data_IF_614657962760
#
_entry.id   IF_614657962760
#
_cell.length_a   1.000
_cell.length_b   1.000
_cell.length_c   1.000
_cell.angle_alpha   90.00
_cell.angle_beta   90.00
_cell.angle_gamma   90.00
#
_symmetry.space_group_name_H-M   'P 1'
#
loop_
_entity.id
_entity.type
_entity.pdbx_description
1 polymer ?
#
# COMPACT_ATOMS: atom_id res chain seq x y z
N UNK A 1 16.87 -20.68 29.24
CA UNK A 1 15.99 -20.39 27.64
C UNK A 1 15.10 -19.13 27.75
N UNK A 2 15.79 -17.73 26.89
CA UNK A 2 14.72 -16.97 27.12
C UNK A 2 13.62 -17.57 25.97
N UNK A 3 12.70 -16.68 26.61
CA UNK A 3 11.46 -16.92 25.40
C UNK A 3 11.78 -16.05 24.19
N UNK A 4 12.08 -16.49 23.36
CA UNK A 4 12.36 -15.33 21.80
C UNK A 4 10.45 -14.85 21.39
N UNK A 5 9.84 -13.65 21.28
CA UNK A 5 8.85 -13.51 20.60
C UNK A 5 8.07 -13.88 19.49
N UNK A 6 7.63 -14.52 19.20
CA UNK A 6 7.58 -15.36 18.23
C UNK A 6 6.95 -14.49 17.00
N UNK A 7 6.50 -13.46 17.38
CA UNK A 7 6.17 -11.89 16.51
C UNK A 7 7.20 -11.06 16.92
N UNK A 8 8.43 -10.54 16.38
CA UNK A 8 8.90 -9.42 17.01
C UNK A 8 8.07 -8.21 15.80
N UNK A 9 8.46 -7.56 16.35
CA UNK A 9 8.04 -5.64 15.87
C UNK A 9 8.44 -5.89 14.30
N UNK A 10 7.87 -6.05 13.40
CA UNK A 10 8.38 -5.86 11.69
C UNK A 10 8.89 -4.39 11.58
N UNK A 11 9.88 -4.19 10.56
CA UNK A 11 10.16 -3.14 10.65
C UNK A 11 9.49 -2.03 9.41
N UNK A 12 8.98 -1.10 9.76
CA UNK A 12 8.34 -0.06 9.14
C UNK A 12 8.86 0.39 7.60
N UNK A 13 8.53 0.34 6.46
CA UNK A 13 9.21 0.94 5.48
C UNK A 13 8.81 1.98 4.74
N UNK A 14 9.15 2.68 4.09
CA UNK A 14 8.51 4.16 3.07
C UNK A 14 7.74 3.32 2.28
N UNK A 15 6.07 3.48 1.95
CA UNK A 15 5.06 2.80 1.09
C UNK A 15 4.80 4.03 0.28
N UNK A 16 4.43 3.48 -0.91
CA UNK A 16 3.60 4.54 -1.99
C UNK A 16 2.01 4.51 -1.38
N UNK A 17 1.70 5.65 -0.45
CA UNK A 17 0.26 5.29 -0.96
C UNK A 17 -1.02 6.45 -1.54
N UNK A 18 -1.62 5.73 -2.19
CA UNK A 18 -2.82 6.65 -3.42
C UNK A 18 -3.96 7.07 -2.57
N UNK A 19 -4.41 8.57 -3.00
CA UNK A 19 -4.98 9.49 -2.16
C UNK A 19 -6.49 9.65 -3.37
N UNK A 20 -7.34 9.22 -3.67
CA UNK A 20 -8.55 9.63 -4.03
C UNK A 20 -9.44 10.61 -3.26
N UNK A 21 -9.10 11.32 -2.99
CA UNK A 21 -9.88 13.09 -1.78
C UNK A 21 -9.36 12.67 -0.64
N UNK A 22 -10.54 11.79 0.08
CA UNK A 22 -10.16 11.61 1.14
C UNK A 22 -9.87 10.07 1.78
N UNK A 23 -9.99 9.37 0.77
CA UNK A 23 -9.88 7.94 0.48
C UNK A 23 -8.48 7.35 0.40
N UNK A 24 -7.71 6.49 1.28
CA UNK A 24 -6.80 5.99 0.77
C UNK A 24 -6.63 4.51 0.86
N UNK A 25 -5.65 4.33 -0.53
CA UNK A 25 -5.56 2.96 -0.78
C UNK A 25 -4.06 2.57 -0.62
N UNK A 26 -3.87 1.61 0.16
CA UNK A 26 -2.74 1.22 0.14
C UNK A 26 -2.39 -0.18 -0.64
N UNK A 27 -1.12 -0.56 -0.44
CA UNK A 27 -0.79 -1.47 -1.77
C UNK A 27 -1.33 -2.64 -1.34
N UNK A 28 -1.49 -3.44 -2.24
CA UNK A 28 -2.03 -5.07 -2.05
C UNK A 28 -0.79 -5.74 -1.56
N UNK A 29 -1.11 -6.79 -0.67
CA UNK A 29 0.52 -7.44 -0.01
C UNK A 29 1.12 -8.36 -0.88
N UNK A 30 -0.14 -9.03 -1.92
CA UNK A 30 0.72 -9.89 -2.71
C UNK A 30 0.41 -9.74 -4.27
N UNK A 31 -0.66 -8.91 -4.24
CA UNK A 31 -1.00 -8.82 -5.89
C UNK A 31 -0.36 -7.45 -6.53
N UNK A 32 0.46 -7.23 -7.16
CA UNK A 32 1.18 -6.47 -8.10
C UNK A 32 -0.10 -5.25 -8.75
N UNK A 33 0.05 -3.98 -8.61
CA UNK A 33 -0.73 -3.02 -8.63
C UNK A 33 -1.72 -3.01 -8.47
N UNK A 34 -2.13 -3.68 -7.49
CA UNK A 34 -3.80 -3.55 -6.49
C UNK A 34 -3.49 -2.68 -5.70
N UNK A 35 -4.30 -2.02 -5.23
CA UNK A 35 -4.75 -1.05 -3.97
C UNK A 35 -5.61 -1.57 -3.38
N UNK A 36 -6.24 -1.61 -2.00
CA UNK A 36 -6.85 -1.52 -1.47
C UNK A 36 -7.15 -0.57 -0.07
N UNK A 37 -8.16 0.53 -0.43
CA UNK A 37 -8.96 0.97 0.66
C UNK A 37 -9.70 0.64 1.67
N UNK A 38 -9.71 1.13 2.97
CA UNK A 38 -10.20 0.71 4.09
C UNK A 38 -12.31 0.54 3.43
N UNK A 39 -12.38 -0.73 3.81
CA UNK A 39 -14.06 -0.45 3.75
C UNK A 39 -14.14 -2.09 3.65
N UNK A 40 -15.47 -2.73 2.66
CA UNK A 40 -15.64 -3.99 2.45
C UNK A 40 -16.30 -4.22 1.26
N UNK A 41 -15.86 -5.07 0.40
CA UNK A 41 -16.38 -5.20 -1.37
C UNK A 41 -15.27 -5.15 -2.37
N UNK A 42 -15.71 -5.12 -3.51
CA UNK A 42 -14.49 -5.23 -4.56
C UNK A 42 -14.57 -3.79 -4.65
N UNK A 43 -15.28 -2.64 -4.95
CA UNK A 43 -14.91 -1.67 -4.77
C UNK A 43 -13.91 -0.62 -4.35
N UNK A 44 -13.41 -1.87 -2.84
CA UNK A 44 -11.99 -1.05 -2.19
C UNK A 44 -10.84 -1.46 -2.85
N UNK A 45 -10.96 -2.86 -4.21
CA UNK A 45 -9.77 -2.84 -4.74
C UNK A 45 -9.46 -2.19 -6.36
N UNK A 46 -8.40 -1.35 -6.40
CA UNK A 46 -8.74 -0.59 -7.60
C UNK A 46 -6.87 -0.81 -8.03
N UNK A 47 -6.79 -0.89 -9.78
CA UNK A 47 -5.34 -1.14 -10.12
C UNK A 47 -5.30 0.37 -10.35
N UNK A 48 -3.78 0.95 -10.18
CA UNK A 48 -2.78 2.03 -10.23
C UNK A 48 -3.34 2.84 -11.76
N UNK A 49 -3.89 2.42 -12.75
CA UNK A 49 -4.02 2.87 -13.89
C UNK A 49 -5.65 3.62 -13.43
N UNK A 50 -6.50 2.72 -12.98
CA UNK A 50 -8.16 3.30 -12.39
C UNK A 50 -7.39 4.31 -11.20
N UNK A 51 -6.73 4.22 -10.86
CA UNK A 51 -6.59 5.39 -9.28
C UNK A 51 -5.80 6.69 -9.77
N UNK A 52 -4.40 6.95 -11.34
CA UNK A 52 -4.69 7.94 -11.61
C UNK A 52 -5.34 8.48 -12.81
N UNK A 53 -6.45 7.77 -13.27
CA UNK A 53 -8.09 8.31 -13.81
C UNK A 53 -8.39 9.17 -12.93
N UNK A 54 -8.55 8.44 -11.57
CA UNK A 54 -9.08 9.13 -10.73
C UNK A 54 -8.40 10.24 -10.05
N UNK A 55 -7.17 10.92 -10.25
CA UNK A 55 -7.14 11.95 -10.13
C UNK A 55 -6.21 12.03 -8.55
N UNK A 56 -5.80 10.49 -8.14
CA UNK A 56 -4.95 9.77 -7.37
C UNK A 56 -3.50 10.62 -6.62
N UNK A 57 -3.26 11.31 -5.86
CA UNK A 57 -2.09 11.57 -5.40
C UNK A 57 -1.44 10.61 -4.91
N UNK A 58 -0.18 10.43 -4.97
CA UNK A 58 1.03 9.40 -4.35
C UNK A 58 1.38 10.35 -3.00
N UNK A 59 0.94 9.68 -2.16
CA UNK A 59 2.67 9.77 -0.65
C UNK A 59 3.34 8.91 -0.28
N UNK A 60 4.18 9.10 0.27
CA UNK A 60 5.05 7.99 1.17
C UNK A 60 4.37 7.83 2.98
N UNK A 61 4.28 6.61 3.13
CA UNK A 61 4.11 6.28 4.52
C UNK A 61 5.09 5.19 4.59
N UNK A 62 5.22 4.81 6.06
CA UNK A 62 5.60 4.09 6.39
C UNK A 62 4.54 2.98 7.04
N UNK A 63 4.92 1.44 6.06
CA UNK A 63 4.08 0.81 6.26
C UNK A 63 4.98 -0.46 5.90
N UNK A 64 3.94 -1.69 6.67
CA UNK A 64 4.86 -2.90 6.54
C UNK A 64 5.23 -3.00 4.93
N UNK A 65 6.52 -3.93 4.66
CA UNK A 65 6.84 -3.70 3.46
C UNK A 65 5.78 -4.96 2.35
N UNK A 66 6.32 -4.23 1.34
CA UNK A 66 5.48 -5.23 0.07
C UNK A 66 6.51 -5.09 -1.29
N UNK A 67 6.26 -6.78 -1.30
CA UNK A 67 7.46 -7.10 -2.30
C UNK A 67 7.71 -6.39 -3.71
N UNK A 68 6.85 -5.81 -4.17
CA UNK A 68 6.15 -5.01 -5.06
C UNK A 68 6.30 -3.87 -5.47
N UNK A 69 6.73 -3.33 -4.41
CA UNK A 69 6.31 -1.71 -4.83
C UNK A 69 7.58 -0.92 -4.72
N UNK A 70 8.46 -1.23 -3.93
CA UNK A 70 10.44 -0.72 -4.92
C UNK A 70 10.51 -1.00 -5.93
N UNK A 71 9.81 -1.97 -7.08
CA UNK A 71 10.05 -2.01 -8.48
C UNK A 71 8.93 -0.87 -9.32
N UNK A 72 8.13 0.41 -8.32
CA UNK A 72 7.29 1.09 -9.31
C UNK A 72 7.96 2.63 -9.00
N UNK A 73 8.42 3.40 -10.57
CA UNK A 73 8.88 4.31 -10.39
C UNK A 73 7.80 4.95 -10.37
N UNK A 74 7.33 5.54 -9.23
CA UNK A 74 6.42 6.92 -9.21
C UNK A 74 7.07 8.69 -9.53
N UNK A 75 6.54 8.89 -10.43
CA UNK A 75 7.32 10.71 -10.26
C UNK A 75 7.22 11.23 -9.14
N UNK A 76 8.60 11.45 -9.06
CA UNK A 76 8.47 12.51 -7.34
C UNK A 76 7.75 14.02 -8.06
#
# INVERSE_FOLDING_TARGET
MSKQNPNPPMELVEQPVLWVGKVSFVPHYSKRHLWVAPGKGLETIKTTTELMELNAKIEMRPLWPRHWTTALNFPH
#
